data_IF_825089390465
#
_entry.id   IF_825089390465
#
_cell.length_a   1.000
_cell.length_b   1.000
_cell.length_c   1.000
_cell.angle_alpha   90.00
_cell.angle_beta   90.00
_cell.angle_gamma   90.00
#
_symmetry.space_group_name_H-M   'P 1'
#
loop_
_entity.id
_entity.type
_entity.pdbx_description
1 polymer ?
#
# COMPACT_ATOMS: atom_id res chain seq x y z
N UNK A 1 19.28 26.74 13.12
CA UNK A 1 18.07 25.87 12.15
C UNK A 1 17.15 26.81 11.46
N UNK A 2 16.96 26.61 10.08
CA UNK A 2 16.61 27.44 9.52
C UNK A 2 14.99 26.90 8.79
N UNK A 3 13.75 27.47 8.25
CA UNK A 3 12.58 26.75 7.92
C UNK A 3 12.18 26.48 9.11
N UNK A 4 10.94 25.35 9.03
CA UNK A 4 10.17 24.79 9.96
C UNK A 4 10.59 24.79 11.44
N UNK A 5 11.42 24.56 12.22
CA UNK A 5 12.26 24.21 13.24
C UNK A 5 12.72 25.64 13.68
N UNK A 6 12.56 26.78 13.23
CA UNK A 6 12.57 28.33 13.77
C UNK A 6 11.44 28.78 14.32
N UNK A 7 10.84 27.88 14.03
CA UNK A 7 8.87 28.73 14.63
C UNK A 7 8.66 27.72 15.53
N UNK A 8 9.31 27.03 16.68
CA UNK A 8 8.62 25.53 17.19
C UNK A 8 9.96 25.55 17.57
N UNK A 9 9.52 25.23 19.45
CA UNK A 9 10.34 25.23 20.00
C UNK A 9 10.27 23.10 20.36
N UNK A 10 11.64 22.68 19.70
CA UNK A 10 11.29 21.38 20.20
C UNK A 10 12.89 20.66 20.73
N UNK A 11 12.91 20.04 22.28
CA UNK A 11 14.01 19.41 22.87
C UNK A 11 14.15 18.41 21.94
N UNK A 12 16.04 18.24 21.72
CA UNK A 12 16.57 17.36 20.85
C UNK A 12 16.34 16.05 21.07
N UNK A 13 16.25 15.47 22.24
CA UNK A 13 15.85 14.08 22.95
C UNK A 13 14.45 13.88 21.71
N UNK A 14 13.19 14.94 21.21
CA UNK A 14 11.91 14.72 20.63
C UNK A 14 12.59 14.35 19.40
N UNK A 15 13.56 14.98 18.66
CA UNK A 15 14.01 14.65 17.20
C UNK A 15 14.87 14.02 16.85
N UNK A 16 15.82 13.56 18.20
CA UNK A 16 16.70 11.96 17.72
C UNK A 16 15.68 10.58 18.07
N UNK A 17 14.80 10.63 19.07
CA UNK A 17 13.54 9.13 18.75
C UNK A 17 12.39 9.34 17.63
N UNK A 18 12.26 10.68 17.25
CA UNK A 18 11.70 10.67 15.66
C UNK A 18 12.76 10.29 14.10
N UNK A 19 13.76 10.82 14.52
CA UNK A 19 14.86 10.17 13.78
C UNK A 19 15.44 8.30 13.79
N UNK A 20 15.05 7.91 14.72
CA UNK A 20 15.58 7.01 15.60
C UNK A 20 14.09 6.09 14.81
N UNK A 21 12.57 6.29 15.20
CA UNK A 21 11.50 5.55 14.66
C UNK A 21 11.22 5.72 13.18
N UNK A 22 12.04 7.04 12.62
CA UNK A 22 12.31 6.93 11.42
C UNK A 22 13.18 5.72 10.47
N UNK A 23 13.96 5.46 10.87
CA UNK A 23 15.22 4.87 10.73
C UNK A 23 14.88 3.47 11.03
N UNK A 24 13.79 2.76 11.74
CA UNK A 24 13.78 1.51 12.02
C UNK A 24 12.49 1.14 11.86
N UNK A 25 11.81 -0.19 11.83
CA UNK A 25 10.73 -0.31 11.96
C UNK A 25 8.99 0.52 12.19
N UNK A 26 9.30 1.12 12.79
CA UNK A 26 8.36 2.76 14.04
C UNK A 26 8.13 3.58 12.97
N UNK A 27 8.53 3.70 11.93
CA UNK A 27 8.34 4.67 10.64
C UNK A 27 7.09 5.48 10.68
N UNK A 28 6.05 4.49 11.19
CA UNK A 28 4.55 5.14 11.54
C UNK A 28 3.86 5.81 12.61
N UNK A 29 5.69 5.94 13.82
CA UNK A 29 5.49 6.78 14.53
C UNK A 29 5.32 8.80 14.00
N UNK A 30 4.27 9.16 14.29
CA UNK A 30 4.42 10.60 13.87
C UNK A 30 4.35 11.57 15.38
N UNK A 31 5.14 12.55 15.11
CA UNK A 31 4.75 13.14 16.81
C UNK A 31 4.65 14.50 16.31
N UNK A 32 3.63 15.36 17.59
CA UNK A 32 2.82 16.06 17.77
C UNK A 32 3.12 17.27 17.21
N UNK A 33 4.23 17.74 17.13
CA UNK A 33 4.99 18.62 16.44
C UNK A 33 5.48 18.88 15.08
N UNK A 34 5.19 17.64 14.40
CA UNK A 34 4.92 17.31 12.58
C UNK A 34 3.96 17.61 12.45
N UNK A 35 2.59 17.79 13.08
CA UNK A 35 1.37 18.11 12.59
C UNK A 35 0.83 19.20 11.70
N UNK A 36 1.91 19.93 11.97
CA UNK A 36 1.83 21.50 11.45
C UNK A 36 2.52 21.54 10.17
N UNK A 37 3.51 21.14 9.94
CA UNK A 37 4.31 20.80 9.02
C UNK A 37 3.66 20.10 7.63
N UNK A 38 3.38 20.68 6.43
CA UNK A 38 3.26 20.46 5.19
C UNK A 38 1.48 19.55 4.95
N UNK A 39 1.51 18.36 5.37
CA UNK A 39 1.11 17.47 5.28
C UNK A 39 0.59 16.76 6.68
N UNK A 40 0.93 17.25 7.35
CA UNK A 40 0.82 16.90 9.07
C UNK A 40 1.74 16.07 9.68
N UNK A 41 2.20 14.96 8.44
CA UNK A 41 3.37 14.09 8.67
C UNK A 41 5.10 14.33 7.87
N UNK A 42 5.75 13.68 8.72
CA UNK A 42 7.06 13.82 7.91
C UNK A 42 7.10 13.19 6.42
N UNK A 43 6.68 11.89 6.27
CA UNK A 43 6.37 11.08 5.68
C UNK A 43 5.42 10.06 5.44
N UNK A 44 3.85 10.53 4.82
CA UNK A 44 2.88 9.67 4.87
C UNK A 44 3.01 7.82 3.76
N UNK A 45 3.82 7.83 3.66
CA UNK A 45 4.21 6.34 2.57
C UNK A 45 5.12 5.76 3.51
N UNK A 46 5.87 5.97 4.61
CA UNK A 46 6.91 5.09 5.06
C UNK A 46 6.38 3.80 5.83
N UNK A 47 5.10 4.32 6.44
CA UNK A 47 4.48 3.19 7.27
C UNK A 47 3.59 1.89 6.56
N UNK A 48 3.59 2.57 5.24
CA UNK A 48 3.21 1.23 4.12
C UNK A 48 4.51 0.01 4.35
N UNK A 49 6.46 0.67 4.32
CA UNK A 49 7.33 -0.34 4.33
C UNK A 49 7.20 -0.98 5.37
N UNK A 50 7.04 -0.83 6.89
CA UNK A 50 6.32 -1.42 7.83
C UNK A 50 5.58 -2.70 7.43
N UNK A 51 4.57 -2.38 6.83
CA UNK A 51 3.34 -3.76 6.27
C UNK A 51 4.32 -4.60 5.32
N UNK A 52 5.44 -4.23 4.49
CA UNK A 52 5.54 -4.38 3.54
C UNK A 52 6.67 -5.81 3.97
N UNK A 53 7.62 -5.51 5.05
CA UNK A 53 8.73 -5.99 5.35
C UNK A 53 7.84 -7.08 6.22
N UNK A 54 6.67 -7.48 7.06
CA UNK A 54 5.87 -8.46 7.15
C UNK A 54 5.83 -9.48 6.09
N UNK A 55 4.99 -8.54 5.26
CA UNK A 55 4.53 -9.79 4.02
C UNK A 55 5.91 -10.54 3.82
N UNK A 56 7.00 -10.26 3.60
CA UNK A 56 8.14 -11.24 3.68
C UNK A 56 8.83 -11.76 4.00
N UNK A 57 8.61 -11.55 5.86
CA UNK A 57 7.75 -12.75 6.67
C UNK A 57 7.11 -13.98 6.45
N UNK A 58 6.12 -13.84 5.93
CA UNK A 58 4.77 -14.53 5.50
C UNK A 58 5.03 -15.54 4.57
N UNK A 59 5.37 -14.73 3.48
CA UNK A 59 5.82 -15.54 2.22
C UNK A 59 6.07 -16.95 2.10
N UNK A 60 7.33 -17.42 3.18
CA UNK A 60 7.79 -19.05 3.34
C UNK A 60 6.81 -19.35 4.15
N UNK A 61 6.23 -18.71 4.91
CA UNK A 61 4.88 -19.35 5.99
C UNK A 61 3.64 -19.85 5.15
N UNK A 62 3.64 -19.00 4.28
CA UNK A 62 2.09 -19.00 3.04
C UNK A 62 2.57 -20.38 2.23
N UNK A 63 3.27 -20.24 1.88
CA UNK A 63 4.03 -21.28 0.62
C UNK A 63 4.22 -22.85 1.44
N UNK A 64 4.78 -22.89 2.73
CA UNK A 64 4.64 -23.89 3.50
C UNK A 64 3.12 -24.36 3.49
N UNK A 65 2.32 -23.32 4.56
CA UNK A 65 1.05 -24.25 4.43
C UNK A 65 0.09 -24.39 3.39
N UNK A 66 0.20 -23.72 2.38
CA UNK A 66 -0.37 -24.35 0.84
C UNK A 66 0.51 -25.39 0.27
N UNK A 67 1.79 -25.74 1.20
CA UNK A 67 2.39 -26.44 0.23
C UNK A 67 1.78 -28.02 0.68
N UNK A 68 1.09 -28.16 2.13
CA UNK A 68 0.36 -29.22 2.39
C UNK A 68 -0.87 -29.44 1.58
N UNK A 69 -1.61 -28.35 0.62
CA UNK A 69 -2.61 -28.81 0.02
C UNK A 69 -2.17 -29.47 -1.41
N UNK A 70 -2.94 -30.33 -1.80
CA UNK A 70 -3.02 -30.82 -3.21
C UNK A 70 -2.92 -29.51 -4.15
N UNK A 71 -1.75 -29.73 -5.06
CA UNK A 71 -1.80 -28.63 -6.46
C UNK A 71 -3.06 -28.52 -6.53
N UNK A 72 -4.00 -29.01 -7.03
CA UNK A 72 -5.70 -28.37 -7.09
C UNK A 72 -6.53 -27.41 -6.54
N UNK A 73 -6.19 -27.73 -5.15
CA UNK A 73 -6.75 -27.09 -4.17
C UNK A 73 -6.33 -25.51 -3.63
N UNK A 74 -4.71 -25.18 -3.56
CA UNK A 74 -4.59 -24.32 -3.54
C UNK A 74 -5.08 -23.01 -4.23
N UNK A 75 -5.04 -22.73 -5.36
CA UNK A 75 -6.20 -21.85 -5.80
C UNK A 75 -6.89 -21.64 -4.83
N UNK A 76 -7.80 -22.41 -4.44
CA UNK A 76 -9.19 -22.47 -3.38
C UNK A 76 -8.18 -21.83 -2.01
N UNK A 77 -7.24 -22.20 -1.55
CA UNK A 77 -7.16 -21.97 -0.37
C UNK A 77 -6.72 -20.60 -0.29
N UNK A 78 -5.95 -19.89 -1.86
CA UNK A 78 -5.40 -18.53 -1.65
C UNK A 78 -6.82 -17.88 -1.52
N UNK A 79 -8.09 -18.05 -2.53
CA UNK A 79 -9.10 -17.68 -2.43
C UNK A 79 -9.83 -17.47 -1.19
N UNK A 80 -9.75 -18.88 -0.08
CA UNK A 80 -10.42 -18.46 0.97
C UNK A 80 -9.42 -17.73 2.01
N UNK A 81 -7.87 -17.30 1.72
CA UNK A 81 -7.22 -16.42 2.39
C UNK A 81 -7.38 -15.43 1.89
N UNK A 82 -7.39 -14.88 0.74
CA UNK A 82 -7.70 -13.86 0.53
C UNK A 82 -9.29 -13.12 0.89
N UNK A 83 -10.30 -13.76 0.77
CA UNK A 83 -11.71 -13.36 1.54
C UNK A 83 -11.55 -13.48 2.52
N UNK A 84 -11.14 -13.89 3.84
CA UNK A 84 -10.60 -14.04 4.81
C UNK A 84 -9.95 -12.80 5.48
N UNK A 85 -8.96 -12.18 4.92
CA UNK A 85 -7.90 -10.92 5.11
C UNK A 85 -8.47 -9.50 4.35
N UNK A 86 -9.55 -10.17 3.54
CA UNK A 86 -10.87 -8.92 3.16
C UNK A 86 -11.61 -8.67 4.01
N UNK A 87 -12.48 -9.68 4.56
CA UNK A 87 -13.04 -9.46 5.93
C UNK A 87 -12.97 -8.60 6.86
N UNK A 88 -10.87 -9.02 7.33
CA UNK A 88 -10.43 -8.44 8.37
C UNK A 88 -10.87 -6.77 7.89
N UNK A 89 -9.81 -6.75 6.73
CA UNK A 89 -9.76 -5.59 6.60
C UNK A 89 -11.50 -4.27 6.34
N UNK A 90 -12.39 -5.24 5.91
CA UNK A 90 -14.08 -5.04 5.93
C UNK A 90 -14.07 -3.97 7.43
N UNK A 91 -13.83 -5.20 8.25
CA UNK A 91 -13.78 -4.72 9.73
C UNK A 91 -12.82 -3.88 10.41
N UNK A 92 -11.76 -3.56 9.52
CA UNK A 92 -11.00 -2.77 10.58
C UNK A 92 -11.63 -0.85 10.16
N UNK A 93 -11.90 -0.66 9.09
CA UNK A 93 -12.73 0.56 8.91
C UNK A 93 -14.08 0.75 10.29
N UNK A 94 -15.11 0.22 10.43
CA UNK A 94 -16.17 0.49 11.79
C UNK A 94 -15.24 0.73 12.96
N UNK A 95 -14.26 0.17 13.22
CA UNK A 95 -13.45 -0.82 14.52
C UNK A 95 -12.35 0.29 14.50
N UNK A 96 -12.02 1.55 13.25
CA UNK A 96 -11.07 2.28 13.34
C UNK A 96 -12.07 3.57 13.83
N UNK A 97 -13.27 3.80 13.25
CA UNK A 97 -13.97 4.80 13.80
C UNK A 97 -14.37 5.19 15.36
N UNK A 98 -14.25 3.63 16.38
CA UNK A 98 -14.63 3.76 17.60
C UNK A 98 -13.49 3.60 18.31
N UNK A 99 -11.88 3.05 17.36
CA UNK A 99 -10.75 2.57 18.29
C UNK A 99 -9.36 3.36 17.69
N UNK A 100 -9.83 3.87 16.48
CA UNK A 100 -8.53 4.91 15.89
C UNK A 100 -7.42 5.39 17.05
N UNK A 101 -7.98 6.02 18.18
CA UNK A 101 -7.15 6.98 19.14
C UNK A 101 -6.26 5.80 20.39
N UNK A 102 -6.66 4.81 20.30
CA UNK A 102 -5.63 3.58 21.16
C UNK A 102 -4.59 3.30 20.52
N UNK A 103 -3.53 3.23 21.24
CA UNK A 103 -2.27 2.85 20.67
C UNK A 103 -2.64 1.31 20.15
N UNK A 104 -3.27 0.11 20.63
CA UNK A 104 -3.52 -1.09 20.15
C UNK A 104 -3.65 -1.13 19.06
N UNK A 105 -5.09 -0.18 18.72
CA UNK A 105 -5.63 -0.04 17.01
C UNK A 105 -4.51 0.71 16.44
N UNK A 106 -3.69 1.47 16.43
CA UNK A 106 -2.40 2.08 15.96
C UNK A 106 -1.98 1.19 15.31
N UNK A 107 -1.28 -0.07 16.50
CA UNK A 107 -0.25 -1.04 16.23
C UNK A 107 -1.06 -2.06 15.05
N UNK A 108 -2.40 -2.53 15.54
CA UNK A 108 -3.11 -3.49 14.09
C UNK A 108 -3.30 -2.84 13.14
N UNK A 109 -3.22 -1.34 13.07
CA UNK A 109 -3.06 -0.76 11.59
C UNK A 109 -2.16 -0.78 10.59
N UNK A 110 -1.15 -1.13 11.49
CA UNK A 110 0.15 -1.48 10.77
C UNK A 110 0.82 -2.29 10.96
N UNK A 111 0.01 -3.80 10.86
CA UNK A 111 0.11 -5.13 10.90
C UNK A 111 -0.32 -5.46 9.47
N UNK A 112 0.39 -6.58 9.11
CA UNK A 112 -0.15 -7.01 7.43
C UNK A 112 -2.01 -7.64 6.99
N UNK A 113 -1.87 -7.98 8.35
CA UNK A 113 -3.54 -8.31 8.57
C UNK A 113 -4.64 -7.54 8.06
N UNK A 114 -4.66 -6.47 7.79
CA UNK A 114 -5.65 -5.49 7.08
C UNK A 114 -5.53 -5.45 5.55
N UNK A 115 -4.48 -5.53 5.35
CA UNK A 115 -3.45 -5.91 3.72
C UNK A 115 -3.18 -7.15 3.20
N UNK A 116 -2.59 -7.93 3.94
CA UNK A 116 -2.53 -9.26 3.14
C UNK A 116 -3.26 -9.71 1.84
N UNK A 117 -4.47 -9.16 2.15
CA UNK A 117 -5.73 -9.85 1.26
C UNK A 117 -4.93 -8.85 -0.48
N UNK A 118 -4.63 -8.07 -0.52
CA UNK A 118 -4.26 -7.15 -1.81
C UNK A 118 -2.98 -7.98 -2.47
N UNK A 119 -1.72 -8.42 -1.24
CA UNK A 119 -1.09 -9.22 -1.87
C UNK A 119 -0.93 -10.65 -2.34
N UNK A 120 -2.32 -11.22 -1.61
CA UNK A 120 -2.65 -12.41 -2.06
C UNK A 120 -3.34 -12.66 -3.65
N UNK A 121 -4.26 -11.42 -4.01
CA UNK A 121 -4.21 -10.83 -5.17
C UNK A 121 -3.53 -11.18 -6.31
N UNK A 122 -2.15 -10.38 -5.79
CA UNK A 122 -1.02 -10.29 -6.98
C UNK A 122 -0.39 -12.00 -6.43
N UNK A 123 -0.33 -12.53 -5.52
CA UNK A 123 -0.20 -14.13 -5.52
C UNK A 123 -0.51 -14.99 -6.55
N UNK A 124 -2.19 -14.93 -6.53
CA UNK A 124 -3.06 -15.35 -7.27
C UNK A 124 -2.57 -15.40 -8.88
N UNK A 125 -2.71 -14.27 -9.01
CA UNK A 125 -2.38 -13.42 -10.33
C UNK A 125 -1.19 -14.15 -11.06
N UNK A 126 0.15 -14.27 -10.09
CA UNK A 126 1.48 -14.42 -10.22
C UNK A 126 1.07 -16.15 -10.38
N UNK A 127 0.09 -16.92 -9.78
CA UNK A 127 0.34 -18.32 -9.58
C UNK A 127 -1.05 -18.88 -11.55
N UNK A 128 -1.60 -17.52 -11.77
CA UNK A 128 -2.18 -18.00 -12.63
C UNK A 128 -2.11 -17.05 -13.84
N UNK A 129 -0.52 -17.07 -14.19
CA UNK A 129 0.34 -16.00 -15.19
C UNK A 129 -0.41 -16.07 -15.99
N UNK A 130 -0.52 -17.25 -16.78
CA UNK A 130 -1.22 -17.38 -18.34
C UNK A 130 -2.09 -16.77 -18.57
N UNK A 131 -3.19 -16.81 -17.46
CA UNK A 131 -4.83 -16.12 -17.43
C UNK A 131 -4.83 -14.83 -17.51
N UNK A 132 -4.00 -14.39 -16.30
CA UNK A 132 -3.83 -13.14 -16.27
C UNK A 132 -3.09 -12.18 -17.67
N UNK A 133 -1.74 -12.83 -18.25
CA UNK A 133 -0.96 -12.51 -19.12
C UNK A 133 -2.06 -12.56 -20.36
N UNK A 134 -2.73 -13.42 -20.33
CA UNK A 134 -3.81 -13.39 -22.02
C UNK A 134 -4.81 -12.78 -21.87
N UNK A 135 -5.35 -12.12 -20.65
CA UNK A 135 -6.49 -11.41 -20.44
C UNK A 135 -6.36 -9.47 -20.85
N UNK A 136 -5.11 -9.46 -19.84
CA UNK A 136 -4.42 -8.52 -19.89
C UNK A 136 -3.47 -7.75 -20.93
N UNK A 137 -2.42 -8.24 -21.28
CA UNK A 137 -1.15 -8.17 -21.76
C UNK A 137 -1.80 -7.33 -23.13
N UNK A 138 -1.19 -5.68 -23.45
CA UNK A 138 -1.72 -5.03 -23.94
C UNK A 138 -2.73 -4.27 -24.38
N UNK A 139 -3.64 -4.01 -23.25
CA UNK A 139 -4.68 -3.54 -22.42
C UNK A 139 -4.85 -2.48 -22.15
N UNK A 140 -3.84 -2.10 -21.34
CA UNK A 140 -3.23 -1.18 -20.49
C UNK A 140 -4.31 0.65 -20.55
N UNK A 141 -5.06 0.72 -21.85
CA UNK A 141 -5.80 1.75 -21.85
C UNK A 141 -6.84 1.22 -21.55
N UNK A 142 -7.64 0.24 -22.10
CA UNK A 142 -9.29 -0.29 -21.61
C UNK A 142 -8.41 -1.08 -20.26
N UNK A 143 -8.00 -0.63 -19.67
CA UNK A 143 -8.00 -0.97 -18.08
C UNK A 143 -7.79 -0.08 -17.41
N UNK A 144 -7.15 1.61 -17.97
CA UNK A 144 -7.28 2.45 -17.38
C UNK A 144 -8.88 3.10 -17.40
N UNK A 145 -9.51 2.85 -18.84
CA UNK A 145 -10.59 3.39 -18.76
C UNK A 145 -11.60 3.12 -17.64
N UNK A 146 -11.15 1.51 -18.17
CA UNK A 146 -12.34 0.49 -16.41
C UNK A 146 -12.26 1.27 -15.22
N UNK A 147 -11.08 0.92 -14.99
CA UNK A 147 -10.55 1.87 -13.69
C UNK A 147 -11.31 3.48 -13.24
N UNK A 148 -10.84 4.08 -14.32
CA UNK A 148 -11.49 5.43 -14.12
C UNK A 148 -12.82 5.36 -14.52
N UNK A 149 -13.91 4.83 -15.22
CA UNK A 149 -15.68 4.70 -14.82
C UNK A 149 -15.42 4.24 -13.34
N UNK A 150 -14.88 3.04 -12.99
CA UNK A 150 -14.86 1.91 -11.58
C UNK A 150 -14.83 2.91 -10.63
N UNK A 151 -13.99 4.25 -10.77
CA UNK A 151 -13.56 5.14 -9.84
C UNK A 151 -14.55 6.04 -9.46
N UNK A 152 -14.62 6.66 -10.95
CA UNK A 152 -15.86 7.83 -10.94
C UNK A 152 -17.31 7.65 -10.34
N UNK A 153 -17.61 6.27 -10.77
CA UNK A 153 -19.13 5.80 -10.21
C UNK A 153 -19.50 5.58 -8.98
N UNK A 154 -17.94 5.29 -8.03
CA UNK A 154 -17.64 4.10 -6.78
C UNK A 154 -17.44 6.05 -5.77
N UNK A 155 -17.16 6.40 -6.30
CA UNK A 155 -16.88 7.62 -5.61
C UNK A 155 -17.93 8.78 -5.35
N UNK A 156 -18.66 9.28 -6.95
CA UNK A 156 -19.92 9.74 -7.05
C UNK A 156 -21.42 9.01 -6.62
N UNK A 157 -21.74 7.64 -6.52
CA UNK A 157 -22.69 7.04 -6.45
C UNK A 157 -22.75 6.28 -4.96
N UNK A 158 -22.01 5.87 -4.78
CA UNK A 158 -21.56 4.28 -4.01
C UNK A 158 -20.86 4.67 -3.06
N UNK A 159 -20.15 6.03 -2.70
CA UNK A 159 -19.13 6.67 -1.42
C UNK A 159 -17.90 5.96 -0.73
N UNK A 160 -17.67 5.15 -2.18
CA UNK A 160 -16.22 4.72 -2.78
C UNK A 160 -14.89 5.85 -2.15
N UNK A 161 -14.16 5.14 -1.92
CA UNK A 161 -12.77 6.02 -1.49
C UNK A 161 -11.47 5.69 -2.41
N UNK A 162 -10.31 6.44 -3.03
CA UNK A 162 -9.58 6.27 -3.24
C UNK A 162 -8.21 6.11 -2.73
N UNK A 163 -7.99 6.69 -1.65
CA UNK A 163 -7.21 6.91 -0.58
C UNK A 163 -6.76 5.17 -0.20
N UNK A 164 -5.96 5.39 1.11
CA UNK A 164 -5.62 4.18 2.09
C UNK A 164 -6.74 3.54 2.40
N UNK A 165 -7.75 3.69 2.04
CA UNK A 165 -9.08 3.27 2.59
C UNK A 165 -10.03 2.72 0.84
N UNK A 166 -9.13 2.07 0.22
CA UNK A 166 -9.50 1.65 -1.51
C UNK A 166 -10.73 0.86 -0.62
N UNK A 167 -11.56 1.07 -1.23
CA UNK A 167 -12.90 -0.04 -1.07
C UNK A 167 -12.67 -1.04 -2.34
N UNK A 168 -13.07 -2.41 -1.74
CA UNK A 168 -12.71 -4.02 -2.32
C UNK A 168 -12.86 -4.00 -3.59
N UNK A 169 -13.92 -3.86 -4.42
CA UNK A 169 -14.72 -3.54 -6.10
C UNK A 169 -13.83 -2.82 -6.49
N UNK A 170 -13.35 -1.46 -6.11
CA UNK A 170 -11.90 -0.70 -6.97
C UNK A 170 -10.95 -1.53 -7.23
N UNK A 171 -10.49 -1.95 -5.94
CA UNK A 171 -9.35 -2.57 -6.19
C UNK A 171 -9.02 -3.74 -6.89
N UNK A 172 -9.68 -4.51 -7.19
CA UNK A 172 -9.70 -5.73 -8.20
C UNK A 172 -9.31 -4.77 -9.69
N UNK A 173 -9.92 -3.55 -10.03
CA UNK A 173 -9.94 -3.24 -12.08
C UNK A 173 -8.57 -2.24 -11.02
N UNK A 174 -7.50 -1.67 -10.34
CA UNK A 174 -6.59 -1.30 -9.81
C UNK A 174 -5.51 -2.37 -10.04
N UNK A 175 -5.64 -3.29 -9.53
CA UNK A 175 -4.92 -4.63 -9.90
C UNK A 175 -4.50 -5.14 -11.32
N UNK A 176 -5.68 -5.26 -11.96
CA UNK A 176 -5.43 -5.25 -13.19
C UNK A 176 -5.08 -4.24 -14.48
N UNK A 177 -5.10 -3.04 -13.60
CA UNK A 177 -4.53 -1.98 -14.06
C UNK A 177 -3.15 -1.62 -14.16
N UNK A 178 -2.47 -2.40 -12.70
CA UNK A 178 -0.90 -2.63 -12.51
C UNK A 178 -0.65 -3.58 -13.59
N UNK A 179 -1.08 -5.14 -13.39
CA UNK A 179 -0.59 -5.87 -14.40
C UNK A 179 -0.62 -5.41 -15.52
N UNK A 180 -1.36 -4.78 -16.18
CA UNK A 180 -1.58 -4.33 -17.73
C UNK A 180 -0.33 -2.97 -18.29
N UNK A 181 -0.47 -1.94 -17.28
CA UNK A 181 0.65 -1.36 -17.60
C UNK A 181 1.97 -1.76 -17.50
N UNK A 182 2.56 -3.17 -16.32
CA UNK A 182 3.79 -3.79 -16.85
C UNK A 182 3.77 -4.33 -17.88
N UNK A 183 2.52 -5.11 -18.37
CA UNK A 183 2.96 -6.01 -20.20
C UNK A 183 2.72 -5.73 -21.26
N UNK A 184 2.39 -3.88 -21.01
CA UNK A 184 1.64 -3.32 -22.08
C UNK A 184 2.72 -2.44 -22.71
N UNK A 185 3.70 -2.25 -22.53
CA UNK A 185 5.58 -1.25 -23.05
C UNK A 185 6.55 -2.20 -22.03
N UNK A 186 6.69 -3.06 -21.96
CA UNK A 186 8.02 -3.57 -21.12
C UNK A 186 9.45 -2.99 -21.70
N UNK A 187 9.24 -2.83 -23.00
CA UNK A 187 10.55 -2.18 -23.68
C UNK A 187 11.07 -0.63 -22.94
N UNK A 188 9.63 0.33 -22.54
CA UNK A 188 9.81 1.68 -22.03
C UNK A 188 10.74 2.19 -21.16
N UNK A 189 10.91 0.71 -19.80
CA UNK A 189 11.85 1.08 -19.02
C UNK A 189 13.51 1.10 -19.23
N UNK A 190 13.69 -0.03 -20.68
CA UNK A 190 14.96 -0.05 -21.02
C UNK A 190 15.21 1.81 -21.80
N UNK A 191 14.14 2.13 -22.82
CA UNK A 191 14.28 3.12 -23.48
C UNK A 191 14.62 4.11 -22.74
N UNK A 192 13.75 4.58 -21.86
CA UNK A 192 13.81 5.97 -21.15
C UNK A 192 14.50 5.86 -19.83
N UNK A 193 14.23 4.80 -18.75
CA UNK A 193 15.38 4.66 -17.66
C UNK A 193 16.73 4.39 -17.64
N UNK A 194 16.53 3.54 -18.65
CA UNK A 194 18.21 2.89 -18.88
C UNK A 194 17.99 1.66 -17.85
N UNK A 195 16.81 0.65 -17.32
CA UNK A 195 16.59 -0.44 -16.53
C UNK A 195 16.94 0.43 -15.20
N UNK A 196 17.37 1.41 -15.03
CA UNK A 196 17.13 1.81 -13.51
C UNK A 196 15.98 1.97 -12.61
N UNK A 197 15.66 1.77 -11.52
CA UNK A 197 14.30 1.70 -10.77
C UNK A 197 14.32 2.91 -9.99
N UNK A 198 13.90 3.89 -10.49
CA UNK A 198 13.27 5.15 -9.99
C UNK A 198 11.74 4.91 -8.83
N UNK A 199 11.07 4.22 -9.26
CA UNK A 199 10.03 4.06 -8.48
C UNK A 199 10.08 4.26 -7.09
N UNK A 200 10.86 3.31 -6.38
CA UNK A 200 11.08 2.96 -5.25
C UNK A 200 11.49 5.07 -4.43
N UNK A 201 12.45 5.41 -5.39
CA UNK A 201 13.42 6.62 -4.97
C UNK A 201 11.92 7.81 -4.84
N UNK A 202 11.14 7.74 -5.71
CA UNK A 202 9.89 8.44 -6.14
C UNK A 202 9.41 8.24 -4.71
N UNK A 203 8.37 6.89 -4.42
CA UNK A 203 7.68 6.54 -3.64
C UNK A 203 8.35 7.21 -1.93
N UNK A 204 9.37 7.29 -1.73
CA UNK A 204 10.02 7.35 -0.36
C UNK A 204 10.28 9.13 -0.80
N UNK A 205 10.29 9.78 -1.52
CA UNK A 205 10.89 10.81 -1.95
C UNK A 205 9.69 11.99 -1.75
N UNK A 206 8.58 11.84 -2.28
CA UNK A 206 7.44 12.45 -3.27
C UNK A 206 6.83 13.27 -1.84
N UNK A 207 6.50 12.88 -0.64
CA UNK A 207 6.04 13.36 0.64
C UNK A 207 6.99 14.58 0.88
N UNK A 208 8.27 14.02 1.43
CA UNK A 208 8.95 15.24 1.77
C UNK A 208 9.13 16.41 0.95
N UNK A 209 9.48 16.03 -0.75
CA UNK A 209 9.15 17.42 -1.15
C UNK A 209 7.96 17.80 -1.32
N UNK A 210 6.67 17.22 -1.10
CA UNK A 210 5.76 18.02 -1.26
C UNK A 210 5.96 19.04 0.14
N UNK A 211 6.11 18.60 1.00
CA UNK A 211 6.24 18.90 2.33
C UNK A 211 6.73 20.08 3.04
N UNK A 212 7.99 20.22 2.25
CA UNK A 212 8.74 21.21 1.78
C UNK A 212 8.17 22.62 0.79
N UNK A 213 7.61 22.22 -0.20
CA UNK A 213 6.34 22.89 -1.17
C UNK A 213 5.75 23.08 -0.66
N UNK A 214 4.63 23.08 0.22
CA UNK A 214 3.50 23.67 0.79
C UNK A 214 4.02 24.54 2.32
N UNK A 215 5.24 24.21 3.25
CA UNK A 215 5.62 25.37 3.85
C UNK A 215 6.45 26.47 3.64
#
# INVERSE_FOLDING_TARGET
MVGYFEKIDVSAVKIAVHAVAQSTFFQFYNPEYMRHFGTGVLNGSLWTITVELQFYFLVPILYRFLGVLKTERRNLGLIALTVLFALIYLAHWPLRRTYGDETIFKVWSVTFAPWVWMFLVGMLCQRNFTICHRFLKGRFLLALLFYVVCAYFGTRFLGWTTNNRIDLPLFLPLAALVFASAYSLPLLSEKVLHRNDISYGIYIYHVPVINVMLY
#
